data_IF_255984960356
#
_entry.id   IF_255984960356
#
_cell.length_a   1.000
_cell.length_b   1.000
_cell.length_c   1.000
_cell.angle_alpha   90.00
_cell.angle_beta   90.00
_cell.angle_gamma   90.00
#
_symmetry.space_group_name_H-M   'P 1'
#
loop_
_entity.id
_entity.type
_entity.pdbx_description
1 polymer ?
#
# COMPACT_ATOMS: atom_id res chain seq x y z
N UNK A 1 4.96 -83.30 -27.48
CA UNK A 1 5.96 -82.87 -26.45
C UNK A 1 6.55 -81.27 -26.27
N UNK A 2 6.82 -81.03 -25.66
CA UNK A 2 7.15 -79.71 -24.81
C UNK A 2 8.53 -78.96 -25.12
N UNK A 3 8.49 -77.71 -25.72
CA UNK A 3 9.46 -76.95 -25.48
C UNK A 3 9.42 -75.21 -25.50
N UNK A 4 9.08 -74.99 -24.47
CA UNK A 4 9.37 -73.51 -24.12
C UNK A 4 10.37 -72.63 -25.03
N UNK A 5 10.22 -71.54 -25.39
CA UNK A 5 10.99 -70.53 -25.67
C UNK A 5 10.19 -69.36 -25.48
N UNK A 6 10.54 -68.40 -24.04
CA UNK A 6 9.73 -67.39 -23.64
C UNK A 6 10.68 -66.07 -24.33
N UNK A 7 9.82 -65.39 -25.08
CA UNK A 7 10.20 -64.12 -25.48
C UNK A 7 9.44 -62.98 -24.69
N UNK A 8 10.74 -62.53 -23.84
CA UNK A 8 10.03 -61.63 -23.01
C UNK A 8 9.86 -59.99 -23.75
N UNK A 9 9.03 -59.50 -24.23
CA UNK A 9 9.36 -58.06 -24.73
C UNK A 9 8.43 -57.16 -23.89
N UNK A 10 9.29 -56.65 -23.05
CA UNK A 10 8.95 -55.63 -22.35
C UNK A 10 9.17 -54.65 -23.01
N UNK A 11 7.12 -54.28 -22.85
CA UNK A 11 6.96 -53.14 -23.88
C UNK A 11 7.30 -51.94 -22.37
N UNK A 12 7.60 -50.80 -22.41
CA UNK A 12 8.07 -49.58 -21.52
C UNK A 12 7.12 -48.55 -21.57
N UNK A 13 6.16 -49.25 -21.12
CA UNK A 13 4.63 -47.71 -21.42
C UNK A 13 5.51 -46.87 -20.47
N UNK A 14 5.78 -45.90 -21.14
CA UNK A 14 6.34 -44.41 -20.11
C UNK A 14 5.21 -43.71 -20.41
N UNK A 15 4.64 -43.63 -19.23
CA UNK A 15 3.29 -42.86 -18.35
C UNK A 15 4.02 -41.66 -17.87
N UNK A 16 3.83 -40.67 -19.02
CA UNK A 16 4.89 -39.18 -18.69
C UNK A 16 3.39 -38.38 -17.83
N UNK A 17 3.69 -38.46 -17.01
CA UNK A 17 3.10 -38.25 -15.53
C UNK A 17 3.16 -36.35 -15.62
N UNK A 18 2.25 -35.58 -15.89
CA UNK A 18 2.63 -34.12 -15.97
C UNK A 18 2.21 -33.66 -14.87
N UNK A 19 3.20 -33.22 -13.87
CA UNK A 19 2.77 -32.75 -13.16
C UNK A 19 2.88 -30.81 -13.41
N UNK A 20 1.28 -30.37 -13.06
CA UNK A 20 1.21 -29.55 -13.38
C UNK A 20 1.53 -28.44 -11.63
N UNK A 21 3.05 -27.96 -12.08
CA UNK A 21 3.48 -26.98 -10.61
C UNK A 21 2.88 -25.70 -10.87
N UNK A 22 1.61 -25.59 -10.07
CA UNK A 22 1.49 -24.24 -10.06
C UNK A 22 2.15 -23.46 -9.15
N UNK A 23 3.14 -22.62 -10.01
CA UNK A 23 3.71 -21.64 -9.24
C UNK A 23 2.91 -20.52 -8.70
N UNK A 24 2.90 -20.07 -7.12
CA UNK A 24 2.54 -18.85 -7.10
C UNK A 24 3.18 -17.45 -7.18
N UNK A 25 2.20 -16.60 -8.41
CA UNK A 25 3.14 -15.48 -8.68
C UNK A 25 3.16 -14.75 -7.68
N UNK A 26 4.60 -14.17 -7.18
CA UNK A 26 4.79 -13.33 -6.28
C UNK A 26 4.62 -12.52 -7.13
N UNK A 27 3.65 -11.54 -6.38
CA UNK A 27 3.63 -9.67 -6.81
C UNK A 27 4.53 -8.97 -7.02
N UNK A 28 5.41 -8.74 -7.46
CA UNK A 28 5.98 -7.80 -7.51
C UNK A 28 5.61 -6.39 -7.42
N UNK A 29 6.20 -5.03 -6.44
CA UNK A 29 5.93 -4.06 -5.90
C UNK A 29 5.73 -3.51 -7.47
N UNK A 30 4.31 -2.77 -7.38
CA UNK A 30 4.18 -2.44 -8.59
C UNK A 30 5.25 -0.93 -8.89
N UNK A 31 5.15 -0.24 -9.70
CA UNK A 31 5.65 1.15 -10.21
C UNK A 31 4.55 2.04 -10.71
N UNK A 32 4.86 3.50 -10.50
CA UNK A 32 3.64 3.98 -10.79
C UNK A 32 3.33 3.70 -12.56
N UNK A 33 4.05 3.72 -12.98
CA UNK A 33 4.18 3.55 -14.99
C UNK A 33 4.17 2.16 -15.55
N UNK A 34 3.93 1.13 -14.27
CA UNK A 34 3.41 -0.27 -14.90
C UNK A 34 1.79 -0.38 -14.35
N UNK A 35 1.23 0.25 -13.65
CA UNK A 35 -0.03 0.21 -13.06
C UNK A 35 -1.18 1.08 -14.02
N UNK A 36 -2.17 0.78 -14.49
CA UNK A 36 -3.11 0.70 -15.39
C UNK A 36 -4.58 1.14 -14.23
N UNK A 37 -4.48 1.68 -13.29
CA UNK A 37 -5.53 1.92 -12.81
C UNK A 37 -5.17 2.90 -11.01
N UNK A 38 -5.98 2.61 -9.83
CA UNK A 38 -5.41 3.55 -8.83
C UNK A 38 -4.18 3.09 -8.52
N UNK A 39 -2.56 3.82 -8.69
CA UNK A 39 -1.83 3.64 -7.56
C UNK A 39 -1.67 4.20 -6.74
N UNK A 40 -1.30 3.53 -5.26
CA UNK A 40 -1.03 4.17 -4.27
C UNK A 40 -0.05 4.43 -3.56
N UNK A 41 0.96 4.90 -2.98
CA UNK A 41 2.40 4.80 -2.28
C UNK A 41 2.57 5.99 -1.07
N UNK A 42 3.06 5.25 -0.42
CA UNK A 42 3.32 5.77 1.02
C UNK A 42 4.64 6.22 1.36
N UNK A 43 5.31 6.92 1.96
CA UNK A 43 6.72 7.19 1.63
C UNK A 43 6.64 8.24 3.56
N UNK A 44 7.99 7.51 3.57
CA UNK A 44 8.22 8.03 5.14
C UNK A 44 9.58 9.42 4.63
N UNK A 45 9.28 10.08 5.24
CA UNK A 45 10.28 11.50 5.18
C UNK A 45 11.09 11.75 6.01
N UNK A 46 10.62 11.86 7.39
CA UNK A 46 11.89 12.38 8.23
C UNK A 46 11.06 12.20 9.81
N UNK A 47 11.95 11.51 10.84
CA UNK A 47 11.28 11.80 12.44
C UNK A 47 12.59 12.39 13.25
N UNK A 48 12.05 12.73 14.01
CA UNK A 48 12.96 13.10 15.12
C UNK A 48 12.29 13.13 16.58
N UNK A 49 13.12 13.24 17.87
CA UNK A 49 12.71 12.85 18.77
C UNK A 49 11.95 14.34 19.54
N UNK A 50 10.55 14.12 20.03
CA UNK A 50 10.01 14.84 20.36
C UNK A 50 10.41 15.81 22.09
N UNK A 51 9.97 16.07 22.99
CA UNK A 51 10.01 16.54 24.32
C UNK A 51 8.61 15.98 24.81
N UNK A 52 8.55 15.72 26.24
CA UNK A 52 9.68 15.34 27.04
C UNK A 52 10.24 14.08 26.94
N UNK A 53 11.46 14.05 27.19
CA UNK A 53 12.51 13.03 27.43
C UNK A 53 11.85 12.45 28.53
N UNK A 54 10.85 10.88 28.34
CA UNK A 54 10.58 10.15 29.19
C UNK A 54 11.42 8.67 29.41
N UNK A 55 11.50 8.19 30.98
CA UNK A 55 12.04 6.93 30.79
C UNK A 55 11.55 6.07 30.34
N UNK A 56 10.68 5.69 30.00
CA UNK A 56 10.24 4.60 29.72
C UNK A 56 10.13 4.69 27.99
N UNK A 57 10.89 4.28 27.15
CA UNK A 57 11.24 4.66 26.35
C UNK A 57 9.58 4.03 24.93
N UNK A 58 9.38 3.50 25.10
CA UNK A 58 7.68 2.60 24.53
C UNK A 58 7.07 4.36 23.95
N UNK A 59 7.08 5.01 25.70
CA UNK A 59 6.40 6.41 25.98
C UNK A 59 6.80 7.57 25.10
N UNK A 60 7.59 7.29 24.43
CA UNK A 60 8.72 8.43 24.12
C UNK A 60 8.13 8.63 22.70
N UNK A 61 7.26 10.47 22.73
CA UNK A 61 7.02 10.60 21.46
C UNK A 61 8.33 11.13 20.24
N UNK A 62 7.70 10.38 19.21
CA UNK A 62 8.58 11.16 18.16
C UNK A 62 7.90 11.87 17.12
N UNK A 63 8.32 12.59 16.22
CA UNK A 63 7.45 13.52 15.14
C UNK A 63 7.64 12.54 13.85
N UNK A 64 6.92 12.44 13.31
CA UNK A 64 7.10 11.83 11.58
C UNK A 64 6.36 12.38 11.04
N UNK A 65 6.91 12.81 10.01
CA UNK A 65 6.45 13.41 7.84
C UNK A 65 6.49 12.51 7.19
N UNK A 66 5.25 12.66 6.23
CA UNK A 66 5.36 11.19 5.18
C UNK A 66 4.34 11.83 4.79
N UNK A 67 4.36 11.17 3.10
CA UNK A 67 3.67 11.37 1.64
C UNK A 67 2.85 10.45 1.20
N UNK A 68 1.19 10.56 1.75
CA UNK A 68 0.61 9.53 0.80
C UNK A 68 0.47 10.04 -0.39
N UNK A 69 0.32 9.36 -1.78
CA UNK A 69 0.38 9.82 -3.12
C UNK A 69 -0.86 8.87 -3.48
N UNK A 70 -1.73 9.66 -4.23
CA UNK A 70 -2.99 8.81 -5.19
C UNK A 70 -2.68 8.87 -6.24
N UNK A 71 -2.61 8.60 -7.22
CA UNK A 71 -2.32 9.00 -8.55
C UNK A 71 -3.60 7.75 -9.69
N UNK A 72 -4.06 8.33 -10.59
CA UNK A 72 -5.40 7.59 -11.01
C UNK A 72 -4.50 7.37 -12.59
N UNK A 73 -4.18 6.37 -12.74
CA UNK A 73 -3.65 5.87 -14.08
C UNK A 73 -4.97 5.19 -15.18
N UNK A 74 -5.99 5.00 -14.43
CA UNK A 74 -7.18 4.55 -15.09
C UNK A 74 -7.98 5.03 -16.10
N UNK A 75 -9.16 4.49 -16.71
CA UNK A 75 -9.46 4.84 -17.93
C UNK A 75 -11.06 5.69 -17.27
N UNK A 76 -11.43 5.75 -15.93
CA UNK A 76 -12.55 5.92 -15.09
C UNK A 76 -11.81 7.04 -13.97
N UNK A 77 -12.55 8.49 -14.13
CA UNK A 77 -12.14 9.16 -13.08
C UNK A 77 -12.42 8.49 -11.53
N UNK A 78 -11.66 8.67 -10.76
CA UNK A 78 -11.47 8.15 -9.08
C UNK A 78 -12.03 9.54 -8.63
N UNK A 79 -13.87 9.71 -8.31
CA UNK A 79 -14.76 10.49 -7.75
C UNK A 79 -14.36 10.50 -6.47
N UNK A 80 -14.24 11.66 -5.57
CA UNK A 80 -14.32 11.80 -4.11
C UNK A 80 -13.42 10.82 -3.71
N UNK A 81 -12.39 10.94 -3.56
CA UNK A 81 -11.35 9.21 -3.65
C UNK A 81 -11.42 9.53 -2.10
N UNK A 82 -10.99 8.05 -1.40
CA UNK A 82 -10.81 7.57 -0.28
C UNK A 82 -10.04 6.87 -0.01
N UNK A 83 -9.12 6.75 1.08
CA UNK A 83 -7.23 6.39 0.91
C UNK A 83 -7.86 5.64 2.73
N UNK A 84 -7.37 4.34 3.14
CA UNK A 84 -7.02 3.37 4.25
C UNK A 84 -5.48 3.81 4.46
N UNK A 85 -5.68 4.09 5.50
CA UNK A 85 -3.79 4.30 6.18
C UNK A 85 -3.67 3.27 7.18
N UNK A 86 -3.50 2.42 7.55
CA UNK A 86 -3.21 1.43 8.62
C UNK A 86 -2.72 1.69 9.71
N UNK A 87 -2.12 2.85 9.94
CA UNK A 87 -1.53 3.54 11.03
C UNK A 87 -1.55 2.28 12.26
N UNK A 88 -0.54 2.09 12.67
CA UNK A 88 -0.27 0.43 13.75
C UNK A 88 0.92 0.36 15.16
N UNK A 89 1.04 1.98 15.86
CA UNK A 89 1.80 2.17 16.54
C UNK A 89 0.17 3.16 17.12
N UNK A 90 0.50 4.33 18.37
CA UNK A 90 0.28 4.82 18.61
C UNK A 90 -0.10 6.58 18.18
N UNK A 91 -0.12 6.61 17.40
CA UNK A 91 0.22 7.82 16.18
C UNK A 91 -0.66 8.63 16.14
N UNK A 92 -0.46 9.86 16.74
CA UNK A 92 -1.47 10.85 16.42
C UNK A 92 -1.31 12.45 15.32
N UNK A 93 -2.58 12.47 14.52
CA UNK A 93 -1.84 12.89 13.45
C UNK A 93 -2.45 14.49 13.32
N UNK A 94 -1.58 15.47 12.97
CA UNK A 94 -1.48 16.68 13.30
C UNK A 94 -1.65 17.73 12.16
N UNK A 95 -1.13 17.53 11.13
CA UNK A 95 -2.25 18.33 10.10
C UNK A 95 -1.64 16.71 8.84
N UNK A 96 -2.80 16.99 7.78
CA UNK A 96 -2.73 16.63 6.48
C UNK A 96 -2.95 17.80 4.91
N UNK A 97 -1.95 17.84 4.66
CA UNK A 97 -2.09 18.47 3.25
C UNK A 97 -3.56 17.99 2.32
N UNK A 98 -4.36 18.82 1.74
CA UNK A 98 -5.37 18.22 0.54
C UNK A 98 -6.30 17.28 1.10
N UNK A 99 -6.05 16.99 2.43
CA UNK A 99 -7.31 15.80 2.93
C UNK A 99 -8.17 16.10 4.00
N UNK A 100 -8.89 15.28 4.54
CA UNK A 100 -9.45 15.24 5.69
C UNK A 100 -9.66 14.08 6.30
N UNK A 101 -10.42 13.83 7.60
CA UNK A 101 -10.61 12.23 8.15
C UNK A 101 -12.00 11.94 7.58
N UNK A 102 -12.18 10.57 7.09
CA UNK A 102 -13.25 10.96 5.97
C UNK A 102 -14.46 10.42 7.40
N UNK A 103 -14.22 10.17 8.37
CA UNK A 103 -15.29 10.08 9.89
C UNK A 103 -15.60 11.28 10.48
N UNK A 104 -15.29 12.35 10.20
CA UNK A 104 -15.67 13.76 10.27
C UNK A 104 -15.15 14.44 11.63
N UNK A 105 -14.08 13.61 12.36
CA UNK A 105 -13.13 14.04 13.32
C UNK A 105 -12.25 14.70 12.60
N UNK A 106 -12.10 16.24 13.39
CA UNK A 106 -10.86 17.30 13.55
C UNK A 106 -9.60 16.60 13.90
N UNK A 107 -8.66 17.40 12.85
CA UNK A 107 -7.11 17.07 13.17
C UNK A 107 -6.74 18.57 14.70
N UNK A 108 -6.17 18.34 15.46
CA UNK A 108 -5.67 16.91 15.54
C UNK A 108 -6.16 15.66 16.30
N UNK A 109 -5.93 14.66 15.67
CA UNK A 109 -6.23 13.20 15.98
C UNK A 109 -5.79 12.04 16.56
N UNK A 110 -6.16 11.10 17.15
CA UNK A 110 -5.74 9.97 17.16
C UNK A 110 -5.77 8.88 15.97
N UNK A 111 -5.38 8.24 15.64
CA UNK A 111 -5.19 7.57 14.25
C UNK A 111 -4.63 6.09 14.21
N UNK A 112 -4.25 5.53 15.30
CA UNK A 112 -3.45 4.67 15.61
C UNK A 112 -4.07 3.14 15.48
N UNK A 113 -5.18 2.76 14.96
CA UNK A 113 -6.24 2.07 14.78
C UNK A 113 -6.50 1.97 13.17
N UNK A 114 -5.78 2.71 12.66
CA UNK A 114 -5.85 3.47 11.00
C UNK A 114 -6.74 4.53 10.76
N UNK A 115 -7.18 4.90 9.70
CA UNK A 115 -7.83 6.14 9.34
C UNK A 115 -8.07 5.82 7.79
N UNK A 116 -9.31 6.55 7.19
CA UNK A 116 -9.59 7.25 6.17
C UNK A 116 -9.48 8.18 5.77
N UNK A 117 -8.41 8.03 5.09
CA UNK A 117 -8.11 9.93 4.25
C UNK A 117 -9.35 9.94 3.21
N UNK A 118 -10.07 11.12 3.08
CA UNK A 118 -10.51 11.77 2.19
C UNK A 118 -10.37 12.88 1.54
N UNK A 119 -10.36 13.25 0.29
CA UNK A 119 -10.24 14.66 -0.54
C UNK A 119 -10.61 15.86 0.02
N UNK A 120 -10.19 16.62 -0.03
CA UNK A 120 -10.25 18.40 0.66
C UNK A 120 -10.19 19.60 -0.51
N UNK A 121 -9.58 19.43 -1.09
CA UNK A 121 -8.99 20.43 -1.89
C UNK A 121 -8.89 19.57 -3.50
N UNK A 122 -8.45 18.36 -3.57
CA UNK A 122 -8.22 18.22 -4.98
C UNK A 122 -9.12 16.79 -4.83
N UNK A 123 -10.56 16.34 -4.57
CA UNK A 123 -11.91 15.50 -4.36
C UNK A 123 -11.79 14.28 -5.24
N UNK A 124 -11.45 14.92 -6.84
CA UNK A 124 -11.77 14.15 -7.69
C UNK A 124 -10.33 14.21 -8.77
N UNK A 125 -9.88 12.58 -9.06
CA UNK A 125 -8.63 12.64 -9.53
C UNK A 125 -9.11 12.17 -11.47
N UNK A 126 -8.73 12.90 -12.22
CA UNK A 126 -9.18 12.21 -13.83
C UNK A 126 -8.43 11.49 -14.00
N UNK A 127 -8.53 11.13 -15.23
CA UNK A 127 -8.24 9.88 -15.83
C UNK A 127 -6.81 10.76 -16.92
N UNK A 128 -5.97 10.02 -17.20
CA UNK A 128 -4.52 10.23 -18.15
C UNK A 128 -5.05 10.81 -19.92
N UNK A 129 -6.26 10.10 -20.32
CA UNK A 129 -6.67 10.25 -21.40
C UNK A 129 -7.73 11.65 -21.33
N UNK A 130 -8.78 12.33 -20.42
CA UNK A 130 -8.90 13.34 -20.36
C UNK A 130 -8.05 14.56 -19.86
N UNK A 131 -6.84 14.14 -19.47
CA UNK A 131 -5.42 15.62 -19.14
C UNK A 131 -4.40 15.44 -20.02
N UNK A 132 -4.57 14.23 -21.08
CA UNK A 132 -3.51 14.48 -21.81
C UNK A 132 -1.71 14.27 -20.76
N UNK A 133 -2.69 13.68 -19.61
CA UNK A 133 -1.43 13.11 -18.68
C UNK A 133 -0.97 14.14 -17.89
N UNK A 134 -1.66 15.38 -17.20
CA UNK A 134 -1.44 16.28 -16.36
C UNK A 134 -1.71 15.79 -14.96
N UNK A 135 -0.26 15.64 -14.15
CA UNK A 135 -0.82 14.99 -12.86
C UNK A 135 -1.08 16.17 -11.86
N UNK A 136 -1.36 17.31 -12.50
CA UNK A 136 -1.77 18.57 -11.22
C UNK A 136 -3.88 17.88 -11.41
N UNK A 137 -4.03 17.04 -12.17
CA UNK A 137 -5.24 16.42 -12.12
C UNK A 137 -5.64 15.38 -12.27
N UNK A 138 -4.78 14.23 -12.56
CA UNK A 138 -4.72 13.01 -11.82
C UNK A 138 -4.17 12.58 -10.30
N UNK A 139 -3.87 13.55 -10.01
CA UNK A 139 -2.77 13.09 -8.54
C UNK A 139 -2.83 13.66 -7.04
N UNK A 140 -2.99 13.72 -6.20
CA UNK A 140 -2.78 14.03 -5.30
C UNK A 140 -2.01 13.86 -4.34
N UNK A 141 -1.37 14.28 -3.44
CA UNK A 141 -0.22 14.67 -2.72
C UNK A 141 -0.94 14.63 -1.47
N UNK A 142 -0.61 14.12 -0.61
CA UNK A 142 -1.36 14.33 1.03
C UNK A 142 0.04 14.09 2.18
N UNK A 143 0.56 15.44 2.58
CA UNK A 143 2.03 15.56 3.33
C UNK A 143 1.08 15.84 4.88
N UNK A 144 1.59 14.83 5.37
CA UNK A 144 1.24 14.49 6.83
C UNK A 144 2.42 14.53 7.87
N UNK A 145 2.02 15.32 9.03
CA UNK A 145 2.56 15.34 10.30
C UNK A 145 1.99 14.92 11.26
N UNK A 146 2.50 14.04 11.72
CA UNK A 146 2.21 13.45 12.83
C UNK A 146 3.36 13.27 13.95
N UNK A 147 3.04 12.96 15.30
CA UNK A 147 3.27 11.96 16.38
C UNK A 147 2.98 10.28 16.50
N UNK A 148 4.33 9.78 16.81
CA UNK A 148 4.58 8.11 17.17
C UNK A 148 5.08 7.79 19.11
N UNK A 149 4.38 7.09 19.15
CA UNK A 149 5.28 6.84 20.52
C UNK A 149 6.23 5.20 20.12
N UNK A 150 6.99 5.33 21.15
CA UNK A 150 7.80 4.47 20.63
C UNK A 150 8.82 3.87 19.60
N UNK A 151 8.47 4.29 18.56
CA UNK A 151 9.43 4.44 17.25
C UNK A 151 10.62 5.52 17.08
N UNK A 152 11.67 4.87 17.45
CA UNK A 152 12.88 5.72 17.67
C UNK A 152 13.94 5.35 16.11
N UNK A 153 14.17 6.67 15.76
CA UNK A 153 15.62 6.43 14.58
C UNK A 153 16.58 5.79 14.75
N UNK A 154 16.77 4.57 13.77
CA UNK A 154 16.59 4.54 12.44
C UNK A 154 15.33 3.98 12.43
N UNK A 155 14.44 3.46 13.43
CA UNK A 155 13.46 2.77 12.88
C UNK A 155 12.53 3.99 12.10
N UNK A 156 11.16 2.85 11.25
CA UNK A 156 10.67 3.89 10.67
C UNK A 156 9.16 3.37 10.84
N UNK A 157 8.14 4.17 11.57
CA UNK A 157 6.67 4.02 11.81
C UNK A 157 5.86 3.61 10.23
N UNK A 158 6.08 2.80 9.61
CA UNK A 158 5.20 2.59 8.66
C UNK A 158 4.04 2.09 8.92
N UNK A 159 3.17 2.33 8.00
CA UNK A 159 1.52 1.84 8.30
C UNK A 159 1.56 0.12 8.05
N UNK A 160 0.58 0.00 8.27
CA UNK A 160 0.75 -1.95 8.15
C UNK A 160 0.00 -1.75 6.55
N UNK A 161 -0.59 -1.40 6.24
CA UNK A 161 -1.42 -1.56 4.90
C UNK A 161 -1.82 0.06 4.59
N UNK A 162 -1.96 0.46 3.17
CA UNK A 162 -2.69 1.17 2.64
C UNK A 162 -3.83 0.88 1.51
N UNK A 163 -4.48 1.02 1.75
CA UNK A 163 -6.25 0.64 0.57
C UNK A 163 -6.20 1.78 -0.18
N UNK A 164 -7.24 1.21 -1.18
CA UNK A 164 -8.38 2.08 -1.79
C UNK A 164 -9.90 1.61 -0.82
N UNK A 165 -10.14 3.16 -0.23
CA UNK A 165 -11.49 2.30 0.41
C UNK A 165 -12.84 3.37 -0.42
N UNK A 166 -12.42 3.51 -1.99
CA UNK A 166 -13.96 3.75 -2.54
C UNK A 166 -14.52 2.53 -2.89
N UNK A 167 -15.70 2.43 -2.89
CA UNK A 167 -16.48 1.40 -3.14
C UNK A 167 -16.31 1.02 -5.28
N UNK A 168 -16.32 -0.24 -5.16
CA UNK A 168 -16.20 -0.63 -6.90
C UNK A 168 -14.87 -0.94 -7.41
N UNK A 169 -13.46 -0.42 -6.45
CA UNK A 169 -12.51 -0.48 -7.53
C UNK A 169 -12.03 -1.68 -6.49
N UNK A 170 -11.22 -2.79 -6.71
CA UNK A 170 -10.23 -3.50 -6.24
C UNK A 170 -8.63 -3.25 -6.40
N UNK A 171 -7.92 -2.83 -5.49
CA UNK A 171 -6.40 -2.95 -5.57
C UNK A 171 -5.86 -4.38 -5.17
N UNK A 172 -4.29 -4.53 -5.93
CA UNK A 172 -3.68 -5.81 -5.80
C UNK A 172 -3.43 -5.77 -3.89
N UNK A 173 -2.58 -6.53 -3.66
CA UNK A 173 -2.23 -6.50 -1.92
C UNK A 173 -0.84 -5.60 -2.12
N UNK A 174 -1.04 -4.84 -1.14
CA UNK A 174 0.18 -3.95 -0.48
C UNK A 174 1.75 -4.60 -0.43
N UNK A 175 2.44 -4.26 -1.64
CA UNK A 175 3.52 -4.31 -1.33
C UNK A 175 4.32 -3.14 -0.31
N UNK A 176 5.70 -3.45 0.59
CA UNK A 176 6.59 -2.86 1.53
C UNK A 176 7.95 -2.85 1.11
N UNK A 177 8.66 -1.92 0.90
CA UNK A 177 10.32 -1.55 0.77
C UNK A 177 10.77 -0.72 1.56
N UNK A 178 11.43 -0.98 1.96
CA UNK A 178 12.20 0.17 3.41
C UNK A 178 10.88 1.13 3.72
N UNK A 179 11.26 2.32 3.58
CA UNK A 179 10.53 3.75 3.76
C UNK A 179 9.50 3.65 2.77
N UNK A 180 9.29 2.67 1.84
CA UNK A 180 7.91 3.20 1.06
C UNK A 180 6.84 1.98 1.41
N UNK A 181 5.81 2.03 0.99
CA UNK A 181 4.63 1.21 0.87
C UNK A 181 3.81 1.51 -1.03
N UNK A 182 3.53 0.52 -1.09
CA UNK A 182 2.71 0.65 -2.56
C UNK A 182 2.13 -0.08 -2.87
N UNK A 183 0.94 0.02 -3.31
CA UNK A 183 -0.76 -0.50 -3.99
C UNK A 183 -0.71 0.05 -5.29
#
# INVERSE_FOLDING_TARGET
>A
MASNLCSCRCFFIFVVLSIFTVTPATSQPQTSDSCNGIFLSYAYNRGAKLPPNVSDQVEQPYRFESTLRVLNNGLVELKSWKVFVGFRHQEWLVSASNAVLADGRSIPSAVGNGTIFAGSSVIDLKTAAETAGDLTQMQVQVEMVGTTLGVAPPSVPMPSTINLANDGFVCGEPASQGSYAVM
#
